data_IF_509484445219
#
_entry.id   IF_509484445219
#
_cell.length_a   1.000
_cell.length_b   1.000
_cell.length_c   1.000
_cell.angle_alpha   90.00
_cell.angle_beta   90.00
_cell.angle_gamma   90.00
#
_symmetry.space_group_name_H-M   'P 1'
#
loop_
_entity.id
_entity.type
_entity.pdbx_description
1 polymer ?
#
# COMPACT_ATOMS: atom_id res chain seq x y z
N UNK A 1 12.77 11.93 29.71
CA UNK A 1 11.70 11.66 30.53
C UNK A 1 11.78 9.77 31.01
N UNK A 2 11.55 9.42 32.40
CA UNK A 2 11.33 8.81 32.95
C UNK A 2 10.74 7.18 32.21
N UNK A 3 10.40 6.45 31.73
CA UNK A 3 10.16 4.91 31.29
C UNK A 3 9.41 3.91 32.02
N UNK A 4 8.18 4.06 32.58
CA UNK A 4 7.50 2.56 33.54
C UNK A 4 6.73 1.66 32.93
N UNK A 5 6.57 0.67 33.03
CA UNK A 5 5.70 -0.30 32.78
C UNK A 5 5.52 -0.60 34.06
N UNK A 6 3.63 -1.25 34.58
CA UNK A 6 2.97 -2.13 35.77
C UNK A 6 2.63 -2.60 35.08
N UNK A 7 2.78 -4.08 35.36
CA UNK A 7 2.04 -5.53 34.65
C UNK A 7 1.38 -5.84 36.21
N UNK A 8 -0.16 -5.93 35.62
CA UNK A 8 -1.04 -6.29 36.56
C UNK A 8 -1.66 -7.60 36.22
N UNK A 9 -1.53 -8.72 37.08
CA UNK A 9 -2.30 -10.08 36.62
C UNK A 9 -3.57 -10.10 37.35
N UNK A 10 -4.28 -10.71 36.50
CA UNK A 10 -5.43 -11.35 37.34
C UNK A 10 -5.50 -12.63 37.63
N UNK A 11 -6.39 -12.78 38.72
CA UNK A 11 -6.82 -14.42 38.62
C UNK A 11 -7.04 -15.07 37.72
N UNK A 12 -7.75 -14.88 36.44
CA UNK A 12 -8.26 -15.85 35.39
C UNK A 12 -6.93 -15.51 34.90
N UNK A 13 -6.28 -14.94 34.34
CA UNK A 13 -4.48 -15.17 34.24
C UNK A 13 -4.20 -14.21 32.90
N UNK A 14 -5.19 -13.35 32.97
CA UNK A 14 -5.69 -11.73 32.09
C UNK A 14 -4.25 -11.27 32.67
N UNK A 15 -3.79 -10.63 31.65
CA UNK A 15 -2.29 -9.18 32.38
C UNK A 15 -2.15 -8.16 31.53
N UNK A 16 -2.43 -7.02 32.36
CA UNK A 16 -2.84 -6.00 32.16
C UNK A 16 -1.80 -4.89 32.17
N UNK A 17 -0.96 -4.27 31.14
CA UNK A 17 0.45 -3.19 31.19
C UNK A 17 0.02 -1.63 31.35
N UNK A 18 0.07 -1.14 31.88
CA UNK A 18 -0.01 0.45 32.18
C UNK A 18 1.73 0.82 31.87
N UNK A 19 1.53 1.92 30.94
CA UNK A 19 2.72 2.54 30.54
C UNK A 19 2.91 4.21 30.42
N UNK A 20 3.91 4.00 31.44
CA UNK A 20 4.56 5.60 31.65
C UNK A 20 5.15 6.20 30.50
N UNK A 21 5.13 7.38 29.69
CA UNK A 21 6.08 8.35 28.89
C UNK A 21 5.98 7.39 27.66
N UNK A 22 7.12 6.92 27.50
CA UNK A 22 7.42 6.37 26.08
C UNK A 22 7.54 4.79 25.87
N UNK A 23 7.26 3.93 27.37
CA UNK A 23 7.29 2.79 27.57
C UNK A 23 6.30 1.72 26.95
N UNK A 24 5.32 2.58 25.63
CA UNK A 24 4.36 1.22 25.44
C UNK A 24 5.22 0.56 24.29
N UNK A 25 6.84 1.06 23.85
CA UNK A 25 6.80 0.80 22.55
C UNK A 25 7.64 -0.43 22.61
N UNK A 26 7.46 -0.78 23.73
CA UNK A 26 8.63 -1.73 24.51
C UNK A 26 7.72 -2.77 24.72
N UNK A 27 6.17 -3.06 25.38
CA UNK A 27 5.40 -3.98 25.12
C UNK A 27 4.41 -4.09 24.13
N UNK A 28 3.91 -2.83 22.98
CA UNK A 28 2.81 -2.96 22.31
C UNK A 28 2.82 -4.21 21.44
N UNK A 29 4.22 -4.38 20.79
CA UNK A 29 4.21 -6.23 20.05
C UNK A 29 3.51 -7.37 21.01
N UNK A 30 3.12 -7.03 22.24
CA UNK A 30 2.85 -8.44 23.41
C UNK A 30 1.19 -7.94 23.48
N UNK A 31 0.95 -6.57 23.28
CA UNK A 31 -0.27 -6.62 23.62
C UNK A 31 -1.19 -6.85 22.51
N UNK A 32 -2.62 -6.97 22.99
CA UNK A 32 -3.83 -7.21 22.08
C UNK A 32 -4.04 -5.66 21.80
N UNK A 33 -3.98 -5.48 20.12
CA UNK A 33 -3.79 -4.63 18.94
C UNK A 33 -5.32 -4.06 19.11
N UNK A 34 -6.11 -4.56 19.13
CA UNK A 34 -7.77 -4.69 19.31
C UNK A 34 -8.26 -3.83 20.34
N UNK A 35 -7.39 -4.42 21.79
CA UNK A 35 -8.08 -3.92 22.86
C UNK A 35 -8.73 -2.90 23.05
N UNK A 36 -8.49 -1.17 22.78
CA UNK A 36 -8.66 0.04 22.99
C UNK A 36 -10.08 0.08 22.32
N UNK A 37 -9.86 -0.55 20.44
CA UNK A 37 -10.94 -0.47 19.44
C UNK A 37 -12.18 -1.09 19.93
N UNK A 38 -12.36 -2.57 20.44
CA UNK A 38 -13.36 -2.92 21.24
C UNK A 38 -14.07 -2.29 22.03
N UNK A 39 -13.06 -1.29 23.06
CA UNK A 39 -13.94 -0.67 24.39
C UNK A 39 -14.52 0.51 23.52
N UNK A 40 -13.91 1.27 22.42
CA UNK A 40 -14.27 2.09 22.16
C UNK A 40 -15.76 1.61 21.12
N UNK A 41 -15.81 1.07 20.61
CA UNK A 41 -17.47 0.34 20.22
C UNK A 41 -17.94 0.31 21.08
N UNK A 42 -17.91 -0.32 22.00
CA UNK A 42 -18.91 -0.26 22.88
C UNK A 42 -19.12 0.56 24.29
N UNK A 43 -18.46 1.88 24.30
CA UNK A 43 -18.72 3.36 25.04
C UNK A 43 -19.33 4.30 24.53
N UNK A 44 -19.98 5.07 24.70
CA UNK A 44 -20.49 6.09 24.61
C UNK A 44 -20.12 7.45 24.68
N UNK A 45 -20.25 8.37 23.62
CA UNK A 45 -19.09 9.15 23.66
C UNK A 45 -20.40 10.76 23.24
N UNK A 46 -19.94 11.90 24.15
CA UNK A 46 -20.99 13.03 23.97
C UNK A 46 -20.04 13.72 22.92
N UNK A 47 -18.62 13.56 22.79
CA UNK A 47 -17.97 14.27 21.74
C UNK A 47 -16.47 13.90 21.39
N UNK A 48 -16.70 13.60 19.55
CA UNK A 48 -15.29 13.46 19.09
C UNK A 48 -14.50 14.52 18.59
N UNK A 49 -13.32 14.74 19.64
CA UNK A 49 -12.50 15.79 19.36
C UNK A 49 -11.42 15.49 18.08
N UNK A 50 -10.64 14.26 18.30
CA UNK A 50 -9.55 14.18 17.24
C UNK A 50 -10.03 12.55 16.39
N UNK A 51 -9.60 12.82 15.29
CA UNK A 51 -9.70 11.03 14.56
C UNK A 51 -8.68 11.16 13.84
N UNK A 52 -7.14 10.11 14.09
CA UNK A 52 -6.66 9.90 12.60
C UNK A 52 -6.80 8.78 12.56
N UNK A 53 -6.59 8.38 10.91
CA UNK A 53 -7.21 8.16 10.00
C UNK A 53 -6.32 7.27 9.33
N UNK A 54 -6.13 5.68 9.01
CA UNK A 54 -5.66 5.40 8.02
C UNK A 54 -6.10 4.39 7.38
N UNK A 55 -5.58 4.43 5.95
CA UNK A 55 -6.11 3.26 4.91
C UNK A 55 -4.42 2.19 4.52
N UNK A 56 -5.28 1.20 4.34
CA UNK A 56 -3.93 0.21 4.11
C UNK A 56 -3.48 0.64 2.94
N UNK A 57 -1.94 0.79 2.84
CA UNK A 57 -1.19 0.70 1.78
C UNK A 57 -1.23 2.25 1.72
N UNK A 58 -1.58 3.37 2.29
CA UNK A 58 -1.42 4.53 2.28
C UNK A 58 -0.63 5.13 3.78
N UNK A 59 0.39 5.38 3.17
CA UNK A 59 1.47 6.30 4.29
C UNK A 59 1.02 7.54 4.65
N UNK A 60 -0.45 7.92 4.73
CA UNK A 60 -0.67 9.09 4.86
C UNK A 60 -1.88 9.34 6.18
N UNK A 61 -1.55 9.48 7.33
CA UNK A 61 -2.62 9.95 8.50
C UNK A 61 -3.35 11.40 8.04
N UNK A 62 -4.68 11.16 7.70
CA UNK A 62 -5.45 11.64 7.64
C UNK A 62 -5.94 12.34 9.17
N UNK A 63 -5.51 13.48 9.49
CA UNK A 63 -6.11 14.22 11.15
C UNK A 63 -7.62 14.87 11.08
N UNK A 64 -8.84 14.29 11.39
CA UNK A 64 -10.10 14.97 11.45
C UNK A 64 -10.36 15.33 12.66
N UNK A 65 -10.06 16.93 12.54
CA UNK A 65 -10.63 17.24 13.54
C UNK A 65 -12.45 18.12 13.86
N UNK A 66 -13.50 17.11 14.84
CA UNK A 66 -14.62 17.47 14.69
C UNK A 66 -15.04 17.97 16.02
N UNK A 67 -16.10 18.15 16.15
CA UNK A 67 -17.06 18.71 17.13
C UNK A 67 -18.39 18.42 17.28
N UNK A 68 -18.74 17.62 16.16
CA UNK A 68 -19.80 16.99 16.02
C UNK A 68 -20.21 15.34 16.54
N UNK A 69 -21.81 15.20 16.93
CA UNK A 69 -21.77 14.05 17.38
C UNK A 69 -21.21 12.90 16.56
N UNK A 70 -20.86 11.79 16.72
CA UNK A 70 -20.52 10.66 16.42
C UNK A 70 -21.23 9.88 15.17
N UNK A 71 -22.55 10.17 15.14
CA UNK A 71 -23.50 9.66 13.91
C UNK A 71 -23.62 10.50 12.63
N UNK A 72 -22.97 11.99 12.79
CA UNK A 72 -22.75 13.02 11.83
C UNK A 72 -21.24 12.49 10.98
N UNK A 73 -20.24 11.75 11.40
CA UNK A 73 -18.97 11.37 10.39
C UNK A 73 -19.33 10.57 9.82
N UNK A 74 -18.94 11.63 8.66
CA UNK A 74 -19.23 10.87 7.40
C UNK A 74 -17.11 10.74 7.00
N UNK A 75 -17.22 9.57 7.19
CA UNK A 75 -15.94 8.56 7.32
C UNK A 75 -16.04 8.28 5.52
N UNK A 76 -14.75 8.54 4.66
CA UNK A 76 -14.38 7.87 3.49
C UNK A 76 -14.35 5.92 4.35
N UNK A 77 -15.33 5.45 3.66
CA UNK A 77 -15.10 3.77 4.44
C UNK A 77 -14.35 3.18 4.60
N UNK A 78 -13.01 3.35 3.31
CA UNK A 78 -12.19 2.99 3.11
C UNK A 78 -10.63 3.31 4.14
N UNK A 79 -11.06 4.11 5.73
CA UNK A 79 -10.32 4.51 6.27
C UNK A 79 -10.57 3.51 7.81
N UNK A 80 -9.56 3.52 8.26
CA UNK A 80 -9.38 2.62 9.35
C UNK A 80 -8.78 3.17 10.66
N UNK A 81 -9.58 3.24 12.06
CA UNK A 81 -9.14 4.16 12.81
C UNK A 81 -7.65 3.89 13.37
N UNK A 82 -6.77 4.99 13.66
CA UNK A 82 -5.26 4.49 14.48
C UNK A 82 -5.67 5.35 15.29
N UNK A 83 -6.45 6.37 15.99
CA UNK A 83 -6.58 7.09 17.01
C UNK A 83 -8.00 8.05 17.12
N UNK A 84 -8.40 7.45 18.32
CA UNK A 84 -9.58 8.48 18.56
C UNK A 84 -9.55 9.21 19.84
N UNK A 85 -9.79 10.33 20.28
CA UNK A 85 -9.80 11.50 21.33
C UNK A 85 -11.12 12.08 21.51
N UNK A 86 -11.42 11.60 22.39
CA UNK A 86 -13.17 11.70 22.86
C UNK A 86 -13.80 12.01 24.08
N UNK A 87 -14.63 12.36 24.21
CA UNK A 87 -15.19 13.09 25.92
C UNK A 87 -15.99 11.42 25.67
N UNK A 88 -15.83 10.58 26.86
CA UNK A 88 -16.61 9.90 26.91
C UNK A 88 -17.91 9.90 28.04
N UNK A 89 -19.02 9.49 27.64
CA UNK A 89 -20.31 9.60 28.37
C UNK A 89 -19.98 9.06 29.77
N UNK A 90 -20.08 9.50 30.98
CA UNK A 90 -20.07 9.08 32.25
C UNK A 90 -21.06 9.30 33.15
N UNK A 91 -21.58 7.87 33.75
CA UNK A 91 -22.37 8.68 35.19
C UNK A 91 -22.16 9.84 35.99
N UNK A 92 -22.56 10.64 36.20
CA UNK A 92 -22.93 11.82 36.83
C UNK A 92 -21.38 11.69 38.07
N UNK A 93 -21.55 10.59 39.14
CA UNK A 93 -20.73 10.13 40.19
C UNK A 93 -19.54 9.45 39.53
N UNK A 94 -19.25 9.41 38.44
CA UNK A 94 -17.81 8.67 38.48
C UNK A 94 -17.01 9.39 38.66
N UNK A 95 -15.66 8.49 39.07
CA UNK A 95 -14.74 9.23 39.52
C UNK A 95 -13.28 8.75 39.59
N UNK A 96 -13.15 7.32 38.47
CA UNK A 96 -12.23 6.73 38.08
C UNK A 96 -11.39 7.78 37.13
N UNK A 97 -11.59 8.18 36.65
CA UNK A 97 -11.13 8.81 35.39
C UNK A 97 -11.82 9.91 34.65
N UNK A 98 -11.17 10.89 34.41
CA UNK A 98 -11.93 12.01 33.87
C UNK A 98 -12.32 11.80 32.66
N UNK A 99 -13.42 12.66 31.71
CA UNK A 99 -14.27 12.01 30.63
C UNK A 99 -13.29 12.14 29.49
N UNK A 100 -12.21 12.63 29.38
CA UNK A 100 -11.18 13.10 27.44
C UNK A 100 -10.73 11.17 28.29
N UNK A 101 -11.18 10.83 26.81
CA UNK A 101 -10.25 9.62 26.72
C UNK A 101 -9.41 9.60 25.34
N UNK A 102 -8.09 8.98 25.08
CA UNK A 102 -7.86 8.98 23.73
C UNK A 102 -7.55 7.38 23.35
N UNK A 103 -8.26 6.96 22.43
CA UNK A 103 -8.07 5.58 22.11
C UNK A 103 -7.54 5.40 21.08
N UNK A 104 -6.75 4.19 21.09
CA UNK A 104 -5.71 3.36 19.73
C UNK A 104 -5.87 1.98 19.70
N UNK A 105 -4.11 1.40 19.50
CA UNK A 105 -4.16 -0.10 20.33
C UNK A 105 -4.33 -0.06 21.68
N UNK A 106 -4.40 1.13 22.46
CA UNK A 106 -4.51 1.19 23.91
C UNK A 106 -5.22 2.29 24.25
N UNK A 107 -5.70 2.11 25.49
CA UNK A 107 -6.90 3.04 26.50
C UNK A 107 -5.69 4.39 26.67
N UNK A 108 -6.03 5.67 26.88
CA UNK A 108 -5.08 6.33 27.73
C UNK A 108 -6.44 7.45 28.34
N UNK A 109 -6.18 7.61 29.65
CA UNK A 109 -7.34 7.96 30.45
C UNK A 109 -6.81 9.09 32.01
N UNK A 110 -6.70 9.88 32.24
CA UNK A 110 -6.30 11.30 33.41
C UNK A 110 -7.05 10.66 34.59
N UNK A 111 -6.67 9.84 35.65
CA UNK A 111 -6.71 9.90 36.94
C UNK A 111 -6.31 10.94 37.82
N UNK A 112 -7.43 11.50 38.33
CA UNK A 112 -6.87 12.20 39.37
C UNK A 112 -6.44 11.93 40.92
N UNK A 113 -6.15 10.37 40.99
CA UNK A 113 -5.39 9.67 41.86
C UNK A 113 -4.38 8.76 41.27
N UNK A 114 -2.84 8.98 41.77
CA UNK A 114 -2.13 8.25 40.94
C UNK A 114 -1.47 6.96 42.12
N UNK A 115 -2.63 5.36 42.42
CA UNK A 115 -2.83 4.61 43.22
C UNK A 115 -2.65 3.12 41.96
N UNK A 116 -2.00 2.20 42.43
CA UNK A 116 -2.33 0.82 42.30
C UNK A 116 -3.85 0.68 42.26
N UNK A 117 -4.69 0.85 43.01
CA UNK A 117 -5.46 0.55 43.98
C UNK A 117 -6.55 1.31 42.38
N UNK A 118 -6.10 2.47 42.30
CA UNK A 118 -7.23 3.04 41.35
C UNK A 118 -6.59 2.57 39.74
N UNK A 119 -6.00 2.03 39.37
CA UNK A 119 -5.35 1.42 38.05
C UNK A 119 -6.01 0.35 37.96
N UNK A 120 -6.30 -0.57 39.16
CA UNK A 120 -6.86 -1.30 39.24
C UNK A 120 -8.27 -1.46 38.69
N UNK A 121 -9.20 -0.40 39.45
CA UNK A 121 -10.10 -0.43 39.50
C UNK A 121 -10.72 0.45 38.30
N UNK A 122 -9.50 1.09 37.66
CA UNK A 122 -9.98 1.60 35.34
C UNK A 122 -9.97 0.29 35.19
N UNK A 123 -8.91 -0.65 35.22
CA UNK A 123 -8.93 -1.74 34.30
C UNK A 123 -10.07 -2.65 34.54
N UNK A 124 -10.70 -2.66 35.76
CA UNK A 124 -11.71 -3.42 35.96
C UNK A 124 -12.74 -2.95 35.19
N UNK A 125 -13.27 -1.53 35.27
CA UNK A 125 -14.18 -0.92 34.74
C UNK A 125 -14.16 -0.90 32.73
N UNK A 126 -13.19 -0.72 32.36
CA UNK A 126 -12.60 -0.98 30.86
C UNK A 126 -13.12 -2.22 30.47
N UNK A 127 -12.72 -3.48 31.65
CA UNK A 127 -12.88 -4.83 31.10
C UNK A 127 -14.63 -5.39 30.94
N UNK A 128 -15.28 -4.67 32.34
CA UNK A 128 -16.29 -4.97 32.26
C UNK A 128 -17.33 -4.51 31.10
N UNK A 129 -16.46 -2.88 30.06
CA UNK A 129 -17.76 -2.58 29.44
C UNK A 129 -17.19 -3.29 28.51
N UNK A 130 -16.04 -3.91 28.00
CA UNK A 130 -15.29 -4.31 26.98
C UNK A 130 -16.08 -6.29 26.98
N UNK A 131 -16.09 -6.80 27.98
CA UNK A 131 -16.86 -8.26 28.08
C UNK A 131 -18.66 -8.22 28.08
N UNK A 132 -19.50 -6.94 28.67
CA UNK A 132 -20.58 -7.31 28.78
C UNK A 132 -21.58 -6.27 27.92
N UNK A 133 -20.75 -5.12 27.30
CA UNK A 133 -21.72 -4.22 26.49
C UNK A 133 -21.56 -4.91 25.11
N UNK A 134 -22.99 -4.36 24.46
CA UNK A 134 -22.97 -4.22 23.22
C UNK A 134 -22.25 -3.55 22.30
N UNK A 135 -22.13 -3.67 21.19
CA UNK A 135 -21.34 -2.36 20.74
C UNK A 135 -22.61 -1.55 19.83
N UNK A 136 -22.40 -0.35 20.18
CA UNK A 136 -22.80 0.86 19.90
C UNK A 136 -22.59 1.63 18.74
N UNK A 137 -21.37 1.53 18.30
CA UNK A 137 -20.84 2.29 17.33
C UNK A 137 -19.90 1.14 16.35
N UNK A 138 -19.68 1.32 14.86
CA UNK A 138 -19.17 0.77 13.87
C UNK A 138 -18.17 1.31 13.79
N UNK A 139 -16.52 1.00 14.08
CA UNK A 139 -15.15 1.33 14.36
C UNK A 139 -14.99 0.25 13.28
N UNK A 140 -14.36 0.82 11.92
CA UNK A 140 -13.61 0.01 10.92
C UNK A 140 -12.64 -0.12 11.36
N UNK A 141 -12.14 -1.61 11.83
CA UNK A 141 -10.68 -1.62 12.07
C UNK A 141 -10.60 -2.98 11.21
N UNK A 142 -9.20 -2.88 10.45
CA UNK A 142 -8.64 -4.69 10.23
C UNK A 142 -8.69 -5.64 11.47
N UNK A 143 -9.33 -6.56 11.49
CA UNK A 143 -9.42 -7.61 12.11
C UNK A 143 -8.12 -8.79 12.67
N UNK A 144 -7.20 -8.33 14.08
CA UNK A 144 -6.06 -8.48 14.17
C UNK A 144 -6.10 -10.48 13.74
N UNK A 145 -5.11 -11.00 13.10
CA UNK A 145 -5.26 -12.44 13.00
C UNK A 145 -4.18 -12.90 14.03
N UNK A 146 -4.98 -13.79 15.10
CA UNK A 146 -4.56 -14.15 16.44
C UNK A 146 -3.83 -15.78 16.57
N UNK A 147 -4.53 -16.51 15.75
CA UNK A 147 -3.78 -17.47 15.41
C UNK A 147 -2.70 -18.18 15.04
N UNK A 148 -1.92 -18.42 15.77
CA UNK A 148 -1.00 -19.12 15.04
C UNK A 148 -0.24 -20.09 14.04
N UNK A 149 -1.10 -21.07 13.48
CA UNK A 149 -0.83 -21.69 12.47
C UNK A 149 -1.67 -21.21 11.13
N UNK A 150 -2.82 -20.11 11.38
CA UNK A 150 -3.39 -19.07 10.37
C UNK A 150 -2.08 -18.33 9.85
N UNK A 151 -1.13 -18.14 10.83
CA UNK A 151 -0.10 -16.86 10.74
C UNK A 151 1.35 -17.62 10.22
N UNK A 152 1.28 -18.66 10.39
CA UNK A 152 2.19 -19.90 10.07
C UNK A 152 2.24 -20.10 7.98
N UNK A 153 0.98 -20.16 8.08
CA UNK A 153 0.57 -20.58 6.92
C UNK A 153 0.52 -19.21 6.06
N UNK A 154 0.12 -17.99 6.77
CA UNK A 154 -0.06 -16.40 5.50
C UNK A 154 1.70 -16.40 5.28
N UNK A 155 2.86 -16.65 6.75
CA UNK A 155 4.45 -16.27 6.53
C UNK A 155 4.61 -17.46 5.26
N UNK A 156 4.38 -18.20 5.10
CA UNK A 156 5.04 -19.22 4.24
C UNK A 156 4.60 -18.69 2.90
N UNK A 157 3.23 -18.24 2.71
CA UNK A 157 2.52 -17.75 1.83
C UNK A 157 3.65 -16.31 1.15
N UNK A 158 3.78 -15.31 2.15
CA UNK A 158 4.47 -14.44 1.51
C UNK A 158 6.15 -14.62 1.50
N UNK A 159 6.94 -15.52 2.13
CA UNK A 159 7.62 -16.10 1.26
C UNK A 159 7.85 -16.57 -0.20
N UNK A 160 6.74 -17.51 -0.38
CA UNK A 160 6.67 -17.85 -1.37
C UNK A 160 6.40 -16.54 -2.66
N UNK A 161 5.98 -15.23 -2.24
CA UNK A 161 5.34 -14.34 -2.75
C UNK A 161 7.12 -13.43 -2.93
N UNK A 162 7.43 -13.45 -2.04
CA UNK A 162 8.81 -12.80 -2.66
C UNK A 162 9.89 -13.51 -3.27
N UNK A 163 9.86 -14.90 -3.00
CA UNK A 163 10.73 -16.08 -3.94
C UNK A 163 10.14 -16.12 -5.65
N UNK A 164 9.35 -16.08 -5.72
CA UNK A 164 8.92 -16.06 -6.75
C UNK A 164 8.57 -14.99 -7.75
N UNK A 165 8.10 -13.43 -7.10
CA UNK A 165 7.76 -12.42 -7.35
C UNK A 165 8.95 -10.92 -8.07
N UNK A 166 9.91 -11.52 -7.14
CA UNK A 166 11.19 -10.36 -6.61
C UNK A 166 11.06 -9.18 -6.34
N UNK A 167 9.82 -8.98 -6.21
CA UNK A 167 9.65 -7.23 -6.05
C UNK A 167 8.87 -7.15 -4.22
N UNK A 168 9.78 -6.68 -3.62
CA UNK A 168 9.19 -6.39 -1.82
C UNK A 168 9.46 -4.90 -1.98
N UNK A 169 8.07 -4.67 -1.73
CA UNK A 169 7.89 -2.89 -1.14
C UNK A 169 8.24 -2.46 -0.31
N UNK A 170 9.04 -1.54 -0.02
CA UNK A 170 9.38 -0.75 1.47
C UNK A 170 8.80 0.29 1.55
N UNK A 171 8.86 0.59 2.80
CA UNK A 171 8.04 2.18 3.20
C UNK A 171 9.36 2.63 4.05
N UNK A 172 10.07 3.57 3.42
CA UNK A 172 10.71 4.09 4.61
C UNK A 172 10.49 4.58 5.72
N UNK A 173 9.22 5.26 5.38
CA UNK A 173 8.59 6.37 6.62
C UNK A 173 8.66 4.97 7.63
N UNK A 174 8.60 4.19 7.85
CA UNK A 174 8.14 2.98 9.30
C UNK A 174 9.46 2.76 9.91
N UNK A 175 10.80 3.64 9.32
CA UNK A 175 12.28 3.41 10.23
C UNK A 175 12.30 4.82 10.57
N UNK A 176 12.19 5.89 10.27
CA UNK A 176 11.92 7.19 10.60
C UNK A 176 11.47 7.98 11.26
N UNK A 177 9.77 6.93 10.72
CA UNK A 177 8.69 8.08 12.00
C UNK A 177 8.08 9.25 10.87
N UNK A 178 6.52 9.18 11.30
CA UNK A 178 5.63 10.14 10.50
C UNK A 178 6.53 11.58 10.74
N UNK A 179 7.02 12.45 11.51
CA UNK A 179 7.39 13.62 12.03
C UNK A 179 8.73 14.14 11.50
N UNK A 180 9.33 13.24 11.00
CA UNK A 180 10.72 13.34 10.10
C UNK A 180 10.59 13.74 8.93
N UNK A 181 9.42 13.11 8.59
CA UNK A 181 9.19 12.78 6.49
C UNK A 181 10.17 14.12 6.43
N UNK A 182 10.04 15.58 6.47
CA UNK A 182 10.34 16.82 6.04
C UNK A 182 12.13 16.94 5.92
N UNK A 183 12.71 15.62 6.57
CA UNK A 183 14.33 16.05 6.55
C UNK A 183 14.76 14.70 5.75
N UNK A 184 14.16 14.09 4.93
CA UNK A 184 14.56 12.99 4.46
C UNK A 184 15.79 13.07 3.53
N UNK A 185 16.48 13.84 2.84
CA UNK A 185 17.54 13.59 2.39
C UNK A 185 18.64 13.41 3.27
N UNK A 186 18.32 13.73 4.89
CA UNK A 186 19.75 14.00 5.62
C UNK A 186 20.05 12.33 6.43
N UNK A 187 19.28 11.56 6.34
CA UNK A 187 18.98 9.97 6.62
C UNK A 187 20.09 9.02 5.89
N UNK A 188 20.72 8.44 6.62
CA UNK A 188 21.64 7.10 6.02
C UNK A 188 20.85 6.21 6.68
N UNK A 189 20.49 4.88 5.73
CA UNK A 189 19.90 3.79 6.23
C UNK A 189 21.11 2.76 6.36
N UNK A 190 21.17 1.57 7.64
CA UNK A 190 22.10 0.84 7.41
C UNK A 190 21.35 -0.55 7.67
N UNK A 191 21.65 -1.82 6.16
CA UNK A 191 20.79 -2.79 6.08
C UNK A 191 22.06 -3.70 6.93
N UNK A 192 21.66 -4.49 8.62
CA UNK A 192 22.01 -5.50 8.80
C UNK A 192 21.45 -6.71 9.22
N UNK A 193 22.41 -7.57 8.76
CA UNK A 193 22.08 -9.50 8.69
C UNK A 193 22.85 -9.70 9.08
N UNK A 194 22.65 -10.59 10.21
CA UNK A 194 24.20 -11.15 11.20
C UNK A 194 25.40 -10.63 11.23
N UNK A 195 25.83 -10.94 10.49
CA UNK A 195 27.68 -9.84 10.50
C UNK A 195 27.61 -9.10 9.65
N UNK A 196 26.48 -9.09 8.17
CA UNK A 196 26.82 -8.28 6.96
C UNK A 196 25.82 -7.15 7.60
N UNK A 197 26.89 -6.09 7.06
CA UNK A 197 26.37 -4.34 7.45
C UNK A 197 26.63 -3.59 6.13
N UNK A 198 25.64 -2.76 5.60
CA UNK A 198 25.93 -2.35 4.34
C UNK A 198 25.24 -0.64 4.60
N UNK A 199 25.90 0.52 4.57
CA UNK A 199 24.98 1.65 4.98
C UNK A 199 24.52 2.16 2.73
N UNK A 200 23.20 2.54 3.34
CA UNK A 200 22.62 2.80 1.98
C UNK A 200 21.90 4.26 2.14
N UNK A 201 21.41 5.10 1.12
CA UNK A 201 21.09 6.16 0.89
C UNK A 201 19.98 6.40 0.56
N UNK A 202 19.02 5.14 0.70
CA UNK A 202 17.62 4.93 0.16
C UNK A 202 17.34 3.61 0.53
N UNK A 203 16.18 3.28 0.48
CA UNK A 203 15.59 1.73 1.09
C UNK A 203 14.60 1.63 -0.45
N UNK A 204 14.73 0.71 -1.03
CA UNK A 204 14.23 -0.03 -2.35
C UNK A 204 14.60 -1.52 -2.12
N UNK A 205 13.65 -2.05 -3.29
CA UNK A 205 14.34 -3.49 -3.54
C UNK A 205 14.97 -3.97 -4.02
N UNK A 206 15.54 -3.29 -4.97
CA UNK A 206 17.06 -3.11 -6.02
C UNK A 206 17.97 -3.15 -5.19
N UNK A 207 17.79 -2.37 -3.69
CA UNK A 207 18.82 -1.91 -2.34
C UNK A 207 18.72 -3.29 -2.08
N UNK A 208 17.90 -3.92 -1.60
CA UNK A 208 17.68 -4.74 -0.79
C UNK A 208 18.31 -6.27 -1.41
N UNK A 209 17.58 -6.19 -2.50
CA UNK A 209 18.19 -7.62 -3.48
C UNK A 209 19.43 -7.63 -3.61
N UNK A 210 20.16 -6.45 -3.83
CA UNK A 210 21.84 -6.13 -3.85
C UNK A 210 22.91 -6.67 -3.29
N UNK A 211 22.14 -6.27 -1.54
CA UNK A 211 22.40 -6.55 -0.18
C UNK A 211 22.55 -8.12 -0.44
N UNK A 212 21.36 -8.45 -0.50
CA UNK A 212 21.04 -10.19 -0.59
C UNK A 212 22.35 -10.89 -1.22
N UNK A 213 22.48 -10.50 -2.52
CA UNK A 213 23.28 -11.05 -3.06
C UNK A 213 24.56 -10.89 -3.36
N UNK A 214 24.83 -10.25 -2.72
CA UNK A 214 26.51 -9.67 -2.90
C UNK A 214 27.05 -10.45 -1.60
N UNK A 215 25.92 -11.06 -0.03
CA UNK A 215 26.31 -11.03 1.01
C UNK A 215 25.86 -12.64 0.68
N UNK A 216 25.34 -13.64 -0.43
CA UNK A 216 24.72 -14.38 -0.51
C UNK A 216 23.30 -14.90 0.62
N UNK A 217 22.53 -13.77 0.60
CA UNK A 217 21.60 -14.18 1.78
C UNK A 217 19.95 -14.81 0.57
N UNK A 218 19.96 -15.86 0.98
CA UNK A 218 18.18 -15.84 0.81
C UNK A 218 17.01 -14.84 0.12
N UNK A 219 16.54 -15.02 -0.44
CA UNK A 219 15.61 -13.76 -0.54
C UNK A 219 14.54 -13.76 0.87
N UNK A 220 14.20 -15.18 0.52
CA UNK A 220 13.03 -15.03 2.24
C UNK A 220 13.63 -14.95 3.42
N UNK A 221 15.13 -14.80 3.10
CA UNK A 221 15.76 -14.17 4.67
C UNK A 221 15.36 -12.64 4.53
N UNK A 222 15.26 -11.99 3.17
CA UNK A 222 15.61 -10.21 3.58
C UNK A 222 14.71 -9.71 4.26
N UNK A 223 13.07 -10.73 4.92
CA UNK A 223 12.29 -10.17 5.37
C UNK A 223 12.64 -9.94 6.62
N UNK A 224 13.48 -10.24 7.30
CA UNK A 224 14.51 -10.24 8.74
C UNK A 224 16.04 -9.20 8.61
N UNK A 225 15.95 -8.96 7.74
CA UNK A 225 17.27 -7.84 7.56
C UNK A 225 16.88 -6.82 8.15
N UNK A 226 17.66 -6.63 9.39
CA UNK A 226 17.07 -4.98 10.28
C UNK A 226 17.91 -3.78 9.66
N UNK A 227 16.66 -3.08 9.49
CA UNK A 227 17.18 -1.87 9.12
C UNK A 227 17.06 -0.30 10.38
N UNK A 228 18.40 0.32 10.22
CA UNK A 228 18.46 1.30 11.03
C UNK A 228 18.43 2.61 10.64
N UNK A 229 17.94 3.27 10.97
CA UNK A 229 18.17 5.14 10.46
C UNK A 229 18.69 5.53 11.23
N UNK A 230 20.43 6.39 10.82
CA UNK A 230 21.18 7.48 11.22
C UNK A 230 20.58 8.67 10.53
N UNK A 231 20.73 9.88 11.74
CA UNK A 231 20.55 10.96 11.23
C UNK A 231 21.76 12.24 12.22
N UNK A 232 22.63 12.82 11.34
CA UNK A 232 23.56 14.19 12.70
C UNK A 232 24.12 12.45 13.70
N UNK A 233 24.40 11.28 13.31
CA UNK A 233 24.87 10.60 14.53
C UNK A 233 23.99 10.15 15.45
N UNK A 234 22.79 10.35 15.02
CA UNK A 234 21.65 9.50 16.13
C UNK A 234 21.64 8.52 15.58
N UNK A 235 21.24 7.09 15.84
CA UNK A 235 20.72 5.96 15.54
C UNK A 235 19.54 5.57 16.09
N UNK A 236 18.81 5.53 15.40
CA UNK A 236 17.08 5.19 15.69
C UNK A 236 17.29 3.65 16.25
N UNK A 237 15.88 2.99 16.72
CA UNK A 237 15.80 1.52 16.76
C UNK A 237 15.44 0.87 15.40
N UNK A 238 16.36 -0.13 15.33
CA UNK A 238 16.19 -1.20 14.23
C UNK A 238 14.76 -1.71 13.91
N UNK A 239 14.36 -1.37 13.09
CA UNK A 239 12.96 -1.81 12.32
C UNK A 239 13.41 -3.19 11.01
N UNK A 240 12.78 -4.40 11.45
CA UNK A 240 12.68 -5.48 10.42
C UNK A 240 12.14 -5.04 8.82
N UNK A 241 13.11 -5.61 7.71
CA UNK A 241 12.52 -5.13 6.56
C UNK A 241 10.70 -5.88 6.64
N UNK A 242 10.28 -7.03 7.43
CA UNK A 242 8.83 -7.54 7.39
C UNK A 242 8.33 -6.18 8.03
N UNK A 243 8.68 -5.32 8.84
CA UNK A 243 7.78 -4.42 9.14
C UNK A 243 7.52 -3.23 8.78
N UNK A 244 8.10 -3.12 7.53
CA UNK A 244 8.03 -2.56 6.51
C UNK A 244 7.18 -2.28 5.78
N UNK A 245 6.35 -3.47 5.24
CA UNK A 245 6.01 -3.92 4.03
C UNK A 245 4.55 -3.85 4.29
N UNK A 246 3.73 -3.83 3.84
CA UNK A 246 2.71 -3.56 2.95
C UNK A 246 2.40 -4.83 2.12
N UNK A 247 1.79 -6.08 2.31
CA UNK A 247 1.51 -7.08 1.41
C UNK A 247 0.12 -7.57 1.39
N UNK A 248 -0.77 -7.66 0.66
CA UNK A 248 -2.03 -7.97 0.43
C UNK A 248 -1.61 -9.32 0.16
N UNK A 249 -2.60 -10.68 1.13
CA UNK A 249 -2.89 -12.02 0.00
C UNK A 249 -4.13 -12.08 -0.16
N UNK A 250 -4.71 -12.09 -1.83
CA UNK A 250 -5.93 -12.00 -2.73
C UNK A 250 -6.80 -13.06 -1.93
N UNK A 251 -6.12 -14.30 -2.07
CA UNK A 251 -6.94 -15.93 -1.62
C UNK A 251 -7.44 -15.45 -0.61
N UNK A 252 -6.27 -15.28 0.43
CA UNK A 252 -6.66 -15.57 2.07
C UNK A 252 -7.13 -14.44 2.35
N UNK A 253 -7.65 -12.92 1.29
CA UNK A 253 -8.17 -11.54 1.98
C UNK A 253 -7.47 -11.61 3.07
N UNK A 254 -6.09 -10.82 3.57
CA UNK A 254 -5.40 -10.79 4.44
C UNK A 254 -4.45 -9.76 3.89
N UNK A 255 -4.24 -8.71 4.94
CA UNK A 255 -3.13 -7.42 5.10
C UNK A 255 -2.25 -7.74 5.84
N UNK A 256 -0.83 -7.87 5.65
CA UNK A 256 0.32 -7.56 6.40
C UNK A 256 0.90 -6.32 6.54
N UNK A 257 0.60 -5.58 7.72
CA UNK A 257 0.94 -4.07 7.79
C UNK A 257 1.68 -4.18 8.96
N UNK A 258 3.14 -3.05 9.30
CA UNK A 258 3.66 -3.42 10.36
C UNK A 258 4.05 -4.79 11.12
N UNK A 259 4.53 -5.17 10.21
CA UNK A 259 4.40 -7.33 10.54
C UNK A 259 3.98 -7.92 11.07
N UNK A 260 2.45 -7.24 11.52
CA UNK A 260 0.87 -8.06 11.72
C UNK A 260 0.19 -8.23 10.48
N UNK A 261 -0.33 -9.62 10.74
CA UNK A 261 -1.39 -9.77 9.95
C UNK A 261 -2.98 -9.53 10.24
N UNK A 262 -3.92 -8.96 9.37
CA UNK A 262 -5.61 -8.66 9.91
C UNK A 262 -5.60 -9.26 8.21
N UNK A 263 -7.54 -9.37 9.19
CA UNK A 263 -8.43 -10.14 8.11
C UNK A 263 -9.08 -8.87 7.67
N UNK A 264 -9.22 -8.57 6.68
CA UNK A 264 -10.00 -8.05 5.64
C UNK A 264 -11.88 -8.07 6.36
N UNK A 265 -12.29 -7.03 6.49
CA UNK A 265 -13.43 -6.87 7.34
C UNK A 265 -14.30 -6.58 5.80
N UNK A 266 -15.76 -7.26 5.78
CA UNK A 266 -17.38 -7.15 4.66
C UNK A 266 -17.03 -5.57 4.68
N UNK A 267 -17.35 -5.00 5.40
CA UNK A 267 -17.94 -3.19 5.39
C UNK A 267 -16.83 -2.29 4.66
N UNK A 268 -15.06 -3.19 4.60
CA UNK A 268 -13.93 -2.66 3.94
C UNK A 268 -13.89 -3.85 2.53
N UNK A 269 -14.41 -4.49 2.58
CA UNK A 269 -14.56 -5.03 1.11
C UNK A 269 -15.80 -4.44 0.11
N UNK A 270 -17.07 -4.21 1.19
CA UNK A 270 -17.91 -3.45 0.39
C UNK A 270 -17.88 -1.79 -0.49
N UNK A 271 -16.92 -1.30 0.65
CA UNK A 271 -16.54 0.11 0.59
C UNK A 271 -15.68 0.17 -1.16
N UNK A 272 -14.37 -0.86 -0.75
CA UNK A 272 -13.27 -0.72 -2.06
C UNK A 272 -13.98 -1.49 -3.11
N UNK A 273 -15.47 -2.28 -3.04
CA UNK A 273 -16.11 -2.63 -4.58
C UNK A 273 -17.04 -1.10 -4.87
N UNK A 274 -17.20 -0.41 -4.15
CA UNK A 274 -18.27 0.70 -4.65
C UNK A 274 -17.07 1.83 -5.08
N UNK A 275 -15.82 2.17 -4.45
CA UNK A 275 -15.01 2.81 -4.61
C UNK A 275 -14.08 2.54 -6.03
N UNK A 276 -14.11 1.50 -6.68
CA UNK A 276 -13.56 0.98 -7.51
C UNK A 276 -14.60 1.26 -8.26
N UNK A 277 -15.77 0.92 -8.58
CA UNK A 277 -17.24 0.99 -9.43
C UNK A 277 -17.41 2.61 -9.73
N UNK A 278 -16.90 3.64 -8.99
CA UNK A 278 -16.41 4.89 -9.41
C UNK A 278 -15.65 5.75 -10.56
N UNK A 279 -14.40 4.50 -10.68
CA UNK A 279 -13.59 5.11 -11.44
C UNK A 279 -14.04 4.74 -13.68
N UNK A 280 -13.71 5.70 -14.09
CA UNK A 280 -14.09 5.85 -15.12
C UNK A 280 -13.48 4.52 -16.44
N UNK A 281 -14.21 3.65 -16.60
CA UNK A 281 -13.54 2.58 -17.32
C UNK A 281 -13.99 2.83 -19.04
N UNK A 282 -13.10 2.19 -19.63
CA UNK A 282 -13.42 1.78 -21.28
C UNK A 282 -12.61 0.55 -22.00
N UNK A 283 -13.87 0.17 -22.79
CA UNK A 283 -13.28 -1.20 -23.71
C UNK A 283 -13.51 -0.63 -25.09
N UNK A 284 -11.92 -1.06 -26.10
CA UNK A 284 -12.20 -0.88 -27.67
C UNK A 284 -12.29 -2.20 -28.11
N UNK A 285 -12.93 -2.62 -28.86
CA UNK A 285 -12.55 -4.09 -29.28
C UNK A 285 -11.18 -3.78 -30.51
N UNK A 286 -11.03 -2.67 -30.97
CA UNK A 286 -10.08 -2.46 -31.85
C UNK A 286 -8.80 -1.99 -31.30
N UNK A 287 -8.29 -2.36 -30.31
CA UNK A 287 -7.36 -1.84 -29.40
C UNK A 287 -7.01 -3.31 -28.72
N UNK A 288 -7.79 -4.42 -29.01
CA UNK A 288 -6.91 -5.86 -28.74
C UNK A 288 -6.36 -6.67 -29.05
N UNK A 289 -4.99 -6.80 -28.44
CA UNK A 289 -3.78 -7.39 -28.90
C UNK A 289 -3.83 -9.07 -28.94
N UNK A 290 -3.97 -9.06 -30.28
CA UNK A 290 -3.66 -11.07 -30.63
C UNK A 290 -2.38 -10.84 -30.85
N UNK A 291 -1.79 -12.44 -30.55
CA UNK A 291 -1.07 -12.99 -30.80
C UNK A 291 -0.14 -12.93 -32.40
N UNK A 292 -1.20 -13.00 -32.97
CA UNK A 292 -1.21 -12.66 -34.72
C UNK A 292 -0.98 -11.08 -35.17
N UNK A 293 -1.24 -10.06 -34.46
CA UNK A 293 -1.18 -8.88 -34.46
C UNK A 293 0.49 -8.79 -34.14
N UNK A 294 0.85 -9.40 -33.09
CA UNK A 294 2.31 -9.63 -32.51
C UNK A 294 3.17 -9.96 -33.44
N UNK A 295 2.87 -11.19 -33.99
CA UNK A 295 3.92 -12.06 -34.54
C UNK A 295 3.80 -11.34 -36.17
N UNK A 296 2.69 -10.41 -36.90
CA UNK A 296 2.78 -10.12 -37.79
C UNK A 296 3.75 -8.61 -37.85
N UNK A 297 3.38 -8.25 -36.61
CA UNK A 297 4.57 -6.90 -36.39
C UNK A 297 6.35 -7.27 -36.47
N UNK A 298 6.15 -8.73 -35.60
CA UNK A 298 7.95 -9.16 -35.74
C UNK A 298 8.59 -9.61 -37.17
N UNK A 299 7.59 -10.43 -37.92
CA UNK A 299 7.89 -10.91 -38.95
C UNK A 299 8.32 -9.72 -40.60
N UNK A 300 6.96 -8.09 -39.88
CA UNK A 300 7.90 -7.00 -40.68
C UNK A 300 9.12 -6.45 -40.32
N UNK A 301 9.35 -6.67 -39.12
CA UNK A 301 10.46 -6.38 -38.32
C UNK A 301 11.46 -7.14 -39.27
N UNK A 302 11.11 -8.26 -38.84
CA UNK A 302 12.42 -9.30 -39.44
C UNK A 302 13.20 -9.17 -40.71
N UNK A 303 12.07 -8.74 -41.90
CA UNK A 303 11.90 -8.27 -43.01
C UNK A 303 12.57 -7.21 -43.42
N UNK A 304 12.03 -6.16 -42.52
CA UNK A 304 13.03 -4.73 -42.74
C UNK A 304 14.54 -4.79 -41.94
N UNK A 305 14.56 -5.07 -41.24
CA UNK A 305 16.04 -5.08 -40.21
C UNK A 305 17.25 -6.25 -40.44
N UNK A 306 16.72 -7.47 -40.87
CA UNK A 306 17.75 -8.31 -41.19
C UNK A 306 18.88 -7.64 -42.18
N UNK A 307 18.86 -6.71 -43.21
CA UNK A 307 19.64 -6.69 -43.80
C UNK A 307 20.96 -5.77 -42.94
N UNK A 308 21.22 -5.04 -41.89
CA UNK A 308 21.42 -4.16 -41.15
C UNK A 308 22.87 -5.17 -40.55
N UNK A 309 23.75 -4.32 -40.52
CA UNK A 309 25.11 -4.77 -39.94
C UNK A 309 24.83 -5.61 -38.70
N UNK A 310 24.07 -5.21 -37.68
CA UNK A 310 24.34 -6.29 -36.29
C UNK A 310 23.38 -7.59 -36.76
N UNK A 311 23.19 -7.82 -37.53
CA UNK A 311 22.37 -9.31 -38.27
C UNK A 311 23.20 -10.09 -38.92
N UNK A 312 24.50 -9.15 -39.40
CA UNK A 312 25.28 -9.98 -40.38
C UNK A 312 25.70 -11.13 -39.54
N UNK A 313 25.61 -13.00 -40.80
CA UNK A 313 25.72 -13.90 -40.80
C UNK A 313 25.10 -14.91 -38.80
N UNK A 314 23.78 -14.20 -38.93
CA UNK A 314 22.95 -14.63 -38.21
C UNK A 314 22.23 -15.75 -39.06
N UNK A 315 20.73 -16.44 -37.92
CA UNK A 315 20.07 -16.72 -39.11
C UNK A 315 18.40 -16.44 -38.94
N UNK A 316 17.43 -16.27 -39.48
CA UNK A 316 16.43 -15.66 -39.28
C UNK A 316 15.79 -15.79 -37.86
N UNK A 317 16.07 -17.03 -37.34
CA UNK A 317 15.33 -17.81 -35.99
C UNK A 317 16.25 -16.76 -34.72
N UNK A 318 17.62 -16.92 -35.00
CA UNK A 318 18.67 -15.61 -34.04
C UNK A 318 18.09 -14.61 -33.91
N UNK A 319 18.34 -13.49 -35.44
CA UNK A 319 17.38 -12.41 -35.73
C UNK A 319 15.85 -12.25 -34.93
N UNK A 320 15.44 -13.13 -35.28
CA UNK A 320 13.66 -13.27 -34.63
C UNK A 320 13.61 -13.29 -32.92
N UNK A 321 14.57 -14.25 -32.23
CA UNK A 321 14.88 -14.27 -30.91
C UNK A 321 15.39 -12.67 -30.68
N UNK A 322 16.40 -12.21 -31.13
CA UNK A 322 16.57 -11.15 -30.87
C UNK A 322 15.62 -9.76 -30.75
N UNK A 323 15.08 -9.58 -32.17
CA UNK A 323 14.07 -8.85 -32.18
C UNK A 323 12.55 -8.70 -31.24
N UNK A 324 12.40 -9.88 -31.04
CA UNK A 324 11.26 -10.61 -29.67
C UNK A 324 12.12 -9.61 -28.60
N UNK A 325 13.11 -9.60 -27.93
CA UNK A 325 13.41 -9.03 -26.73
C UNK A 325 13.68 -7.36 -26.94
N UNK A 326 13.99 -7.06 -28.31
CA UNK A 326 13.68 -5.55 -28.58
C UNK A 326 12.37 -5.00 -28.68
N UNK A 327 11.46 -5.53 -29.33
CA UNK A 327 10.47 -5.55 -29.25
C UNK A 327 9.07 -6.58 -28.20
N UNK A 328 8.92 -5.93 -26.85
CA UNK A 328 8.14 -7.13 -26.42
C UNK A 328 6.89 -6.54 -26.28
N UNK A 329 6.11 -7.54 -25.80
CA UNK A 329 4.55 -7.28 -26.22
C UNK A 329 4.05 -5.79 -26.01
N UNK A 330 4.43 -5.59 -24.55
CA UNK A 330 3.92 -3.69 -24.53
C UNK A 330 4.59 -2.59 -25.24
N UNK A 331 5.74 -3.00 -25.66
CA UNK A 331 5.94 -1.76 -26.94
C UNK A 331 6.14 -2.21 -28.13
N UNK A 332 5.09 -2.98 -28.50
CA UNK A 332 4.62 -3.50 -30.00
C UNK A 332 2.95 -2.79 -29.07
N UNK A 333 2.41 -2.67 -28.74
CA UNK A 333 1.37 -2.47 -28.76
C UNK A 333 1.29 -0.95 -28.40
N UNK A 334 2.26 -0.05 -27.87
CA UNK A 334 2.22 1.12 -28.39
C UNK A 334 2.68 1.44 -29.32
N UNK A 335 3.67 1.15 -30.11
CA UNK A 335 3.92 1.22 -31.63
C UNK A 335 2.44 0.95 -32.40
N UNK A 336 1.70 0.12 -32.24
CA UNK A 336 0.67 -0.15 -33.22
C UNK A 336 -0.32 0.66 -33.00
N UNK A 337 -0.26 1.53 -30.84
CA UNK A 337 -1.62 2.64 -31.30
C UNK A 337 -1.13 3.91 -31.63
N UNK A 338 0.18 4.29 -31.85
CA UNK A 338 1.09 5.10 -32.83
C UNK A 338 0.46 4.88 -34.15
N UNK A 339 0.72 3.92 -34.46
CA UNK A 339 0.56 3.46 -36.11
C UNK A 339 -0.97 3.55 -36.69
N UNK A 340 -1.71 3.36 -35.59
CA UNK A 340 -3.39 2.40 -36.83
C UNK A 340 -3.86 3.63 -35.89
N UNK A 341 -4.06 4.20 -34.68
CA UNK A 341 -5.04 5.07 -33.99
C UNK A 341 -4.51 6.22 -33.91
N UNK A 342 -3.38 6.46 -34.02
CA UNK A 342 -2.83 8.16 -34.02
C UNK A 342 -2.70 8.88 -32.09
N UNK A 343 -1.88 7.80 -31.57
CA UNK A 343 -1.08 7.87 -30.03
C UNK A 343 0.05 8.61 -30.29
N UNK A 344 0.33 9.43 -29.60
CA UNK A 344 2.06 9.52 -29.59
C UNK A 344 2.36 8.75 -28.52
N UNK A 345 3.32 8.39 -28.79
CA UNK A 345 4.02 7.60 -28.35
C UNK A 345 5.44 7.94 -27.58
N UNK A 346 5.03 7.96 -26.26
CA UNK A 346 6.41 7.81 -25.44
C UNK A 346 7.57 7.57 -25.28
N UNK A 347 7.04 5.85 -25.18
CA UNK A 347 7.95 4.75 -24.58
C UNK A 347 9.66 5.04 -24.68
N UNK A 348 9.95 5.18 -23.48
CA UNK A 348 11.43 5.62 -23.65
C UNK A 348 11.75 6.89 -24.00
N UNK A 349 10.91 7.70 -23.92
CA UNK A 349 11.22 9.39 -23.73
C UNK A 349 11.37 9.36 -22.67
N UNK A 350 12.38 9.73 -22.45
CA UNK A 350 12.93 9.84 -20.24
C UNK A 350 13.43 11.46 -20.65
N UNK A 351 12.92 11.34 -19.59
CA UNK A 351 13.00 13.06 -18.40
C UNK A 351 14.14 13.02 -17.24
N UNK A 352 15.37 13.61 -17.50
CA UNK A 352 16.76 13.74 -16.48
C UNK A 352 15.69 14.47 -14.94
N UNK A 353 15.94 13.09 -13.86
CA UNK A 353 15.78 13.69 -12.61
C UNK A 353 16.65 13.01 -11.73
N UNK A 354 17.26 14.01 -11.49
CA UNK A 354 18.58 13.81 -10.36
C UNK A 354 19.61 13.08 -11.15
N UNK A 355 20.45 11.98 -10.62
CA UNK A 355 21.52 11.31 -11.81
C UNK A 355 20.49 10.57 -12.48
N UNK A 356 19.55 10.33 -12.82
CA UNK A 356 18.78 9.60 -13.43
C UNK A 356 17.80 10.03 -14.49
N UNK A 357 17.26 9.25 -15.40
CA UNK A 357 15.97 9.37 -16.24
C UNK A 357 14.76 8.76 -15.99
N UNK A 358 13.82 9.07 -16.25
CA UNK A 358 12.11 8.26 -15.84
C UNK A 358 11.47 8.70 -17.05
N UNK A 359 10.84 8.28 -17.33
CA UNK A 359 9.62 7.66 -18.38
C UNK A 359 8.13 8.43 -18.19
N UNK A 360 8.16 9.34 -18.08
CA UNK A 360 6.57 9.96 -17.65
C UNK A 360 4.96 9.58 -18.08
N UNK A 361 5.51 9.03 -19.15
CA UNK A 361 4.38 7.75 -19.65
C UNK A 361 4.32 7.16 -21.25
N UNK A 362 3.80 6.08 -21.39
CA UNK A 362 3.87 5.22 -22.27
C UNK A 362 3.41 5.88 -23.74
N UNK A 363 2.05 6.40 -23.62
CA UNK A 363 1.05 7.22 -24.37
C UNK A 363 0.56 8.20 -24.02
N UNK A 364 0.27 9.31 -25.15
CA UNK A 364 -0.45 10.10 -25.04
C UNK A 364 -1.63 10.62 -25.71
N UNK A 365 -2.69 10.89 -26.10
CA UNK A 365 -3.92 10.88 -26.30
C UNK A 365 -4.79 12.31 -25.87
N UNK A 366 -4.97 12.94 -26.61
CA UNK A 366 -7.04 14.01 -25.98
C UNK A 366 -6.46 14.49 -25.00
N UNK A 367 -5.46 14.75 -24.42
CA UNK A 367 -5.21 15.45 -22.92
C UNK A 367 -5.04 14.54 -21.87
N UNK A 368 -4.84 13.41 -21.80
CA UNK A 368 -5.26 11.88 -21.28
C UNK A 368 -3.34 11.32 -21.50
N UNK A 369 -2.39 11.27 -20.59
CA UNK A 369 -1.48 10.29 -20.23
C UNK A 369 -1.55 9.19 -19.84
N UNK A 370 -1.23 7.86 -20.38
CA UNK A 370 -1.61 6.82 -20.03
C UNK A 370 0.28 5.97 -19.82
N UNK A 371 -0.26 4.85 -18.98
CA UNK A 371 0.94 3.74 -18.34
C UNK A 371 0.48 2.40 -18.71
N UNK A 372 0.61 1.62 -19.99
CA UNK A 372 0.16 0.63 -20.56
C UNK A 372 1.08 -0.71 -19.73
N UNK A 373 0.18 -1.70 -19.35
CA UNK A 373 0.60 -2.86 -19.15
C UNK A 373 0.18 -4.12 -19.60
N UNK A 374 0.75 -4.74 -19.97
CA UNK A 374 -0.06 -6.41 -20.73
C UNK A 374 0.53 -7.09 -20.11
N UNK A 375 -0.23 -7.67 -18.82
CA UNK A 375 -0.03 -9.08 -17.61
C UNK A 375 -1.58 -9.57 -17.15
N UNK A 376 -1.33 -10.57 -16.47
CA UNK A 376 -3.02 -11.03 -15.69
C UNK A 376 -2.40 -10.85 -14.69
N UNK A 377 -1.68 -10.63 -14.12
CA UNK A 377 -0.90 -10.83 -12.37
C UNK A 377 -1.38 -9.56 -11.60
N UNK A 378 -1.61 -10.08 -10.21
CA UNK A 378 -1.82 -8.90 -9.36
C UNK A 378 -0.94 -8.03 -9.20
N UNK A 379 0.14 -8.26 -8.74
CA UNK A 379 1.69 -7.40 -8.93
C UNK A 379 2.08 -6.41 -10.10
N UNK A 380 1.61 -7.47 -11.19
CA UNK A 380 2.47 -6.67 -12.34
C UNK A 380 1.35 -5.51 -13.16
N UNK A 381 0.24 -5.64 -12.65
CA UNK A 381 -0.80 -4.86 -12.81
C UNK A 381 -0.80 -3.57 -11.67
N UNK A 382 -0.56 -3.74 -10.47
CA UNK A 382 0.31 -2.98 -9.17
C UNK A 382 0.65 -2.20 -9.77
N UNK A 383 2.20 -2.61 -9.96
CA UNK A 383 3.33 -1.67 -10.72
C UNK A 383 2.94 -1.04 -11.41
N UNK A 384 2.19 -0.83 -12.57
CA UNK A 384 1.89 -0.46 -13.49
C UNK A 384 0.78 1.12 -12.57
N UNK A 385 0.05 0.83 -11.76
CA UNK A 385 -0.64 1.40 -11.08
C UNK A 385 0.54 2.93 -10.32
N UNK A 386 1.60 1.57 -9.62
CA UNK A 386 2.78 2.89 -8.63
C UNK A 386 3.37 3.57 -9.25
N UNK A 387 3.57 3.13 -10.75
CA UNK A 387 4.34 3.94 -12.04
C UNK A 387 3.34 4.45 -12.61
N UNK A 388 2.45 4.90 -12.54
CA UNK A 388 1.35 6.09 -12.86
C UNK A 388 1.08 6.92 -12.14
N UNK A 389 1.53 6.89 -11.48
CA UNK A 389 1.36 7.61 -9.87
C UNK A 389 3.02 8.33 -9.49
N UNK A 390 3.65 7.91 -9.74
CA UNK A 390 5.29 8.38 -9.66
C UNK A 390 5.61 9.22 -10.77
N UNK A 391 4.56 8.94 -12.44
CA UNK A 391 4.98 9.58 -13.32
C UNK A 391 4.25 10.82 -13.61
N UNK A 392 3.13 10.66 -12.60
CA UNK A 392 2.35 12.13 -12.55
C UNK A 392 3.11 13.17 -11.66
N UNK A 393 3.51 12.67 -10.47
CA UNK A 393 4.05 13.75 -9.61
C UNK A 393 5.59 14.28 -10.50
N UNK A 394 6.07 13.39 -11.02
CA UNK A 394 7.27 13.85 -12.46
C UNK A 394 6.96 14.97 -13.53
N UNK A 395 5.53 14.77 -13.84
CA UNK A 395 5.22 15.63 -14.95
C UNK A 395 5.12 16.78 -13.76
N UNK A 396 3.79 16.98 -13.02
CA UNK A 396 4.12 17.98 -12.58
C UNK A 396 5.20 18.42 -11.52
N UNK A 397 6.23 18.36 -11.21
CA UNK A 397 7.42 18.85 -10.80
C UNK A 397 8.26 19.35 -12.05
N UNK A 398 8.13 18.82 -12.73
CA UNK A 398 8.84 19.22 -14.32
C UNK A 398 8.39 20.25 -15.33
N UNK A 399 6.97 20.78 -15.15
CA UNK A 399 6.48 21.79 -15.90
C UNK A 399 7.47 22.30 -17.12
N UNK A 400 8.15 22.16 -17.89
CA UNK A 400 8.77 22.16 -18.58
C UNK A 400 7.78 22.84 -20.16
N UNK A 401 7.90 23.99 -20.30
CA UNK A 401 7.91 24.64 -21.70
C UNK A 401 6.83 23.30 -23.04
N UNK A 402 8.06 22.45 -23.19
CA UNK A 402 7.20 21.35 -23.51
C UNK A 402 6.43 20.25 -23.40
N UNK A 403 6.37 19.91 -22.50
CA UNK A 403 5.45 19.13 -21.91
C UNK A 403 3.51 18.91 -22.56
N UNK A 404 2.94 18.24 -23.05
CA UNK A 404 2.06 18.04 -23.41
C UNK A 404 0.99 18.43 -22.05
N UNK A 405 -0.09 19.10 -22.49
CA UNK A 405 -1.07 19.30 -21.32
C UNK A 405 -1.91 18.42 -21.33
N UNK A 406 -2.22 17.78 -19.85
CA UNK A 406 -2.71 17.10 -19.56
C UNK A 406 -4.35 17.20 -18.88
N UNK A 407 -5.13 16.48 -19.02
CA UNK A 407 -6.71 16.76 -17.90
C UNK A 407 -7.18 15.27 -17.07
N UNK A 408 -6.75 14.15 -17.51
CA UNK A 408 -6.64 12.98 -17.43
C UNK A 408 -6.02 11.82 -17.49
N UNK A 409 -5.89 11.06 -16.73
CA UNK A 409 -4.39 9.91 -16.52
C UNK A 409 -5.03 8.39 -16.50
N UNK A 410 -4.34 8.08 -17.45
CA UNK A 410 -5.31 6.26 -17.71
C UNK A 410 -4.07 5.60 -17.18
N UNK A 411 -4.69 4.27 -16.87
CA UNK A 411 -3.98 3.57 -16.92
C UNK A 411 -4.50 1.96 -17.86
N UNK A 412 -4.10 1.66 -18.86
CA UNK A 412 -4.62 0.78 -19.68
C UNK A 412 -3.84 -0.94 -19.36
N UNK A 413 -5.00 -1.74 -18.82
CA UNK A 413 -4.40 -2.70 -18.95
C UNK A 413 -4.52 -3.58 -19.70
N UNK A 414 -3.74 -4.39 -20.64
CA UNK A 414 -4.11 -5.44 -21.62
C UNK A 414 -3.99 -6.71 -20.65
N UNK A 415 -5.27 -7.10 -20.82
CA UNK A 415 -5.16 -8.62 -19.99
C UNK A 415 -5.01 -9.87 -20.52
N UNK A 416 -4.14 -10.63 -20.47
CA UNK A 416 -3.55 -11.99 -21.16
C UNK A 416 -4.60 -13.02 -20.38
N UNK A 417 -6.14 -12.95 -20.60
CA UNK A 417 -6.99 -13.54 -20.30
C UNK A 417 -7.96 -14.12 -21.28
N UNK A 418 -8.53 -14.92 -21.01
CA UNK A 418 -9.73 -15.38 -22.15
C UNK A 418 -10.67 -14.69 -21.41
N UNK A 419 -11.69 -14.70 -20.68
CA UNK A 419 -12.42 -14.67 -20.06
C UNK A 419 -12.48 -12.89 -20.02
N UNK A 420 -13.72 -12.55 -20.40
CA UNK A 420 -13.26 -10.55 -20.30
C UNK A 420 -14.11 -10.12 -19.06
N UNK A 421 -13.95 -9.23 -18.69
CA UNK A 421 -14.96 -8.69 -17.29
C UNK A 421 -15.93 -7.70 -17.62
N UNK A 422 -16.13 -7.25 -19.10
CA UNK A 422 -17.25 -6.25 -19.42
C UNK A 422 -18.99 -6.66 -18.06
N UNK A 423 -19.46 -5.35 -17.77
CA UNK A 423 -21.05 -5.81 -17.45
C UNK A 423 -21.55 -5.85 -18.53
N UNK A 424 -23.58 -5.58 -18.48
CA UNK A 424 -24.57 -5.60 -19.30
C UNK A 424 -23.94 -4.85 -20.22
N UNK A 425 -23.57 -3.71 -20.13
CA UNK A 425 -23.45 -2.30 -20.54
C UNK A 425 -22.18 -2.26 -21.31
N UNK A 426 -21.59 -3.40 -21.72
CA UNK A 426 -20.42 -3.35 -22.40
C UNK A 426 -18.81 -2.52 -21.79
N UNK A 427 -18.93 -2.10 -20.45
CA UNK A 427 -17.78 -1.56 -19.57
C UNK A 427 -17.19 -2.86 -18.70
N UNK A 428 -15.59 -2.36 -19.02
CA UNK A 428 -14.96 -3.53 -18.24
C UNK A 428 -15.46 -3.21 -16.04
N UNK A 429 -16.02 -4.01 -16.03
CA UNK A 429 -15.96 -4.17 -14.43
C UNK A 429 -15.06 -4.54 -13.70
N UNK A 430 -13.79 -3.86 -13.29
CA UNK A 430 -12.78 -4.25 -12.37
C UNK A 430 -13.01 -5.06 -11.32
N UNK A 431 -14.13 -4.98 -10.41
CA UNK A 431 -14.51 -5.47 -9.60
C UNK A 431 -14.58 -7.33 -9.58
N UNK A 432 -15.09 -7.97 -11.03
CA UNK A 432 -14.64 -9.03 -11.56
C UNK A 432 -13.32 -9.81 -11.69
N UNK A 433 -12.33 -8.39 -11.64
CA UNK A 433 -10.88 -8.92 -10.91
C UNK A 433 -11.08 -9.83 -9.37
N UNK A 434 -10.85 -11.00 -9.04
CA UNK A 434 -10.53 -11.19 -7.57
C UNK A 434 -9.03 -10.39 -7.53
N UNK A 435 -8.56 -9.73 -7.30
CA UNK A 435 -7.09 -8.92 -7.07
C UNK A 435 -7.45 -8.29 -6.03
N UNK A 436 -7.25 -8.08 -4.62
CA UNK A 436 -7.93 -7.42 -3.53
C UNK A 436 -6.79 -6.33 -3.57
N UNK A 437 -5.50 -6.97 -4.04
CA UNK A 437 -4.55 -6.18 -3.85
C UNK A 437 -4.21 -4.65 -5.34
N UNK A 438 -4.47 -4.80 -6.09
CA UNK A 438 -4.98 -3.99 -7.30
C UNK A 438 -5.88 -3.33 -6.68
N UNK A 439 -7.05 -3.35 -6.16
CA UNK A 439 -8.00 -2.93 -6.28
C UNK A 439 -7.98 -1.76 -4.82
N UNK A 440 -6.91 -2.19 -4.19
CA UNK A 440 -6.64 -1.33 -3.13
C UNK A 440 -5.73 -0.22 -3.54
N UNK A 441 -4.91 -0.34 -4.56
CA UNK A 441 -3.58 0.33 -5.19
C UNK A 441 -4.55 1.16 -6.19
N UNK A 442 -5.60 1.03 -7.16
CA UNK A 442 -6.28 1.82 -7.99
C UNK A 442 -7.42 3.09 -6.95
N UNK A 443 -7.81 2.22 -6.01
CA UNK A 443 -8.76 2.96 -4.78
C UNK A 443 -7.63 4.06 -4.60
N UNK A 444 -6.28 4.15 -3.58
CA UNK A 444 -5.19 4.89 -3.82
C UNK A 444 -5.19 5.97 -4.69
N UNK A 445 -4.18 4.95 -5.51
CA UNK A 445 -4.13 5.73 -6.81
C UNK A 445 -5.56 6.87 -7.70
N UNK A 446 -6.79 6.32 -7.42
CA UNK A 446 -7.59 7.24 -8.27
C UNK A 446 -7.87 8.57 -6.76
N UNK A 447 -7.92 8.30 -5.68
CA UNK A 447 -7.65 9.57 -4.83
C UNK A 447 -6.89 10.83 -5.29
N UNK A 448 -5.52 9.84 -5.20
CA UNK A 448 -4.28 10.78 -5.42
C UNK A 448 -4.66 11.32 -6.54
N UNK A 449 -4.67 10.65 -7.76
CA UNK A 449 -4.88 11.61 -9.50
C UNK A 449 -6.24 12.56 -9.04
N UNK A 450 -7.18 12.22 -8.32
CA UNK A 450 -7.93 13.37 -7.82
C UNK A 450 -7.45 14.58 -7.18
N UNK A 451 -7.04 14.34 -6.02
CA UNK A 451 -6.11 15.45 -5.41
C UNK A 451 -5.36 16.39 -6.06
N UNK A 452 -4.88 15.52 -7.24
CA UNK A 452 -4.07 16.09 -7.95
C UNK A 452 -4.89 17.23 -9.03
N UNK A 453 -6.13 17.64 -9.12
CA UNK A 453 -6.92 17.92 -9.85
C UNK A 453 -6.83 17.53 -11.34
N UNK A 454 -6.87 15.80 -11.73
CA UNK A 454 -6.90 15.46 -12.96
C UNK A 454 -8.08 14.05 -12.79
N UNK A 455 -8.64 13.74 -13.94
CA UNK A 455 -9.62 12.64 -14.22
C UNK A 455 -8.74 11.28 -14.05
N UNK A 456 -9.23 10.48 -12.61
CA UNK A 456 -8.56 8.92 -13.68
C UNK A 456 -9.57 8.24 -13.93
N UNK A 457 -8.78 7.48 -14.79
CA UNK A 457 -9.50 6.65 -16.01
C UNK A 457 -8.76 5.10 -16.12
N UNK A 458 -9.45 4.32 -16.49
CA UNK A 458 -8.93 2.80 -16.83
C UNK A 458 -8.96 2.32 -17.73
N UNK A 459 -8.36 1.90 -19.14
CA UNK A 459 -9.00 1.27 -19.90
C UNK A 459 -8.40 -0.30 -19.54
N UNK A 460 -9.28 -1.53 -20.09
CA UNK A 460 -8.95 -2.46 -20.51
C UNK A 460 -9.06 -3.37 -21.76
N UNK A 461 -7.69 -3.96 -22.24
CA UNK A 461 -8.13 -4.56 -23.53
C UNK A 461 -7.82 -6.21 -23.43
N UNK A 462 -7.70 -6.70 -24.40
CA UNK A 462 -7.51 -8.05 -23.99
C UNK A 462 -6.17 -8.26 -24.85
N UNK A 463 -4.98 -9.53 -24.75
CA UNK A 463 -4.47 -10.16 -25.19
C UNK A 463 -4.96 -11.54 -25.43
N UNK A 464 -5.11 -11.87 -26.61
CA UNK A 464 -5.70 -12.93 -27.36
C UNK A 464 -4.94 -13.95 -27.96
N UNK A 465 -4.86 -15.28 -27.88
CA UNK A 465 -4.19 -16.01 -28.07
C UNK A 465 -4.50 -17.00 -29.58
#
# INVERSE_FOLDING_TARGET
MPKAVVLLKKENGAVYAITFGHAFFLIDKFCDRDFGFVFARKMNFQEIKTTTLTAPNSHRNKMVNTYVNYEELDFDSGESYAKLKAKAELPDEFTLFKPMVEIGTSIRVDSAENSLERAAAIIVYIENIVDTEADKHKISVFTHIKDQERKRSLNERLNLFVETRHEIHVSELEVIGATEVFNHNDYEFVLKYRRYKETVTSLSDDVLRSFCEANHIPLTEALNIAVYSECDGMVFAPVCVRDMIDYTDDQERCLLSQGQWYQYNDDYLSYLQASISEITTYYEPQYDFSEEKYNTFIETKLLAERTELRYSGKSDKEIREQLQKKYYAERVFNLLMERDYGFENHDRVTVPVGNGTVEIMDLYKAETMFAVKIDSTSEKLCYAVDQSLEALKLYKHNQRDNMPVIKSVAIWFVLDRSRHIENEDGKPDINRLDMLMLKNRLDQWKKEVRLQGYTPIVYVNYRTR
#
